data_IF_918772828014
#
_entry.id   IF_918772828014
#
_cell.length_a   1.000
_cell.length_b   1.000
_cell.length_c   1.000
_cell.angle_alpha   90.00
_cell.angle_beta   90.00
_cell.angle_gamma   90.00
#
_symmetry.space_group_name_H-M   'P 1'
#
loop_
_entity.id
_entity.type
_entity.pdbx_description
1 polymer ?
#
# COMPACT_ATOMS: atom_id res chain seq x y z
N UNK A 1 12.26 -10.92 5.35
CA UNK A 1 12.20 -9.50 6.51
C UNK A 1 10.87 -9.26 6.17
N UNK A 2 9.82 -9.05 6.84
CA UNK A 2 8.74 -8.67 6.55
C UNK A 2 8.41 -7.19 6.76
N UNK A 3 7.99 -6.83 5.25
CA UNK A 3 8.42 -4.85 5.37
C UNK A 3 6.76 -4.43 5.16
N UNK A 4 6.80 -3.71 6.27
CA UNK A 4 5.32 -3.34 6.30
C UNK A 4 4.99 -1.47 5.64
N UNK A 5 4.69 -1.62 4.57
CA UNK A 5 4.71 0.00 4.23
C UNK A 5 3.46 0.56 4.51
N UNK A 6 3.34 1.50 5.24
CA UNK A 6 2.45 2.28 5.14
C UNK A 6 2.39 3.63 4.20
N UNK A 7 0.88 3.56 3.86
CA UNK A 7 0.15 4.25 2.61
C UNK A 7 -0.50 5.49 2.85
N UNK A 8 -0.46 6.40 3.08
CA UNK A 8 -1.15 7.57 3.23
C UNK A 8 -1.51 8.32 1.66
N UNK A 9 -2.68 9.32 2.03
CA UNK A 9 -3.48 10.10 0.51
C UNK A 9 -4.26 9.29 0.02
N UNK A 10 -4.72 8.28 0.12
CA UNK A 10 -5.13 7.64 -1.00
C UNK A 10 -6.70 8.03 -1.23
N UNK A 11 -7.25 7.72 -2.34
CA UNK A 11 -8.58 8.24 -2.35
C UNK A 11 -9.35 7.45 -1.39
N UNK A 12 -10.68 8.02 -1.67
CA UNK A 12 -11.60 7.42 -1.20
C UNK A 12 -11.81 6.06 -1.53
N UNK A 13 -11.81 6.43 -2.78
CA UNK A 13 -12.57 4.88 -3.67
C UNK A 13 -11.25 4.15 -3.73
N UNK A 14 -10.47 3.73 -3.28
CA UNK A 14 -8.74 3.16 -3.28
C UNK A 14 -9.89 1.97 -2.45
N UNK A 15 -9.51 0.67 -2.92
CA UNK A 15 -9.73 -0.44 -2.70
C UNK A 15 -8.75 -1.36 -2.00
N UNK A 16 -8.78 -2.27 -1.08
CA UNK A 16 -7.70 -3.32 -0.74
C UNK A 16 -6.73 -4.09 -1.98
N UNK A 17 -8.11 -4.42 -2.98
CA UNK A 17 -7.71 -4.73 -4.39
C UNK A 17 -7.02 -3.87 -5.41
N UNK A 18 -7.12 -2.46 -5.08
CA UNK A 18 -6.49 -1.71 -5.83
C UNK A 18 -4.76 -1.16 -5.33
N UNK A 19 -4.90 -1.57 -3.95
CA UNK A 19 -3.66 -1.58 -3.57
C UNK A 19 -2.52 -2.59 -3.76
N UNK A 20 -3.69 -3.73 -3.54
CA UNK A 20 -2.99 -5.13 -4.04
C UNK A 20 -2.09 -5.19 -5.70
N UNK A 21 -3.19 -4.36 -6.63
CA UNK A 21 -2.61 -4.35 -8.21
C UNK A 21 -1.76 -3.85 -8.31
N UNK A 22 -1.79 -2.54 -7.75
CA UNK A 22 -0.57 -1.26 -7.70
C UNK A 22 0.42 -2.03 -7.10
N UNK A 23 0.55 -2.39 -6.15
CA UNK A 23 1.45 -3.04 -5.41
C UNK A 23 2.08 -4.40 -6.02
N UNK A 24 1.51 -5.43 -6.57
CA UNK A 24 1.70 -6.75 -7.19
C UNK A 24 2.97 -6.61 -8.50
N UNK A 25 3.02 -4.67 -9.17
CA UNK A 25 3.83 -4.78 -9.50
C UNK A 25 5.30 -4.40 -9.22
N UNK A 26 5.26 -4.52 -8.36
CA UNK A 26 6.35 -4.00 -6.78
C UNK A 26 6.84 -5.33 -6.07
N UNK A 27 5.84 -6.20 -5.71
CA UNK A 27 6.66 -7.71 -5.39
C UNK A 27 5.38 -8.24 -4.72
N UNK A 28 5.79 -9.36 -4.03
CA UNK A 28 4.44 -10.14 -3.42
C UNK A 28 3.70 -9.46 -1.79
N UNK A 29 2.72 -8.69 -2.28
CA UNK A 29 2.01 -8.40 -0.80
C UNK A 29 1.21 -9.60 -0.30
N UNK A 30 1.95 -9.22 0.87
CA UNK A 30 1.11 -10.58 1.86
C UNK A 30 -0.35 -10.16 2.73
N UNK A 31 -0.34 -8.97 2.65
CA UNK A 31 -1.63 -8.38 3.79
C UNK A 31 -1.71 -7.22 2.79
N UNK A 32 -2.65 -6.98 2.79
CA UNK A 32 -3.39 -5.03 2.80
C UNK A 32 -4.86 -4.86 4.09
N UNK A 33 -4.29 -4.00 4.64
CA UNK A 33 -5.21 -3.43 5.97
C UNK A 33 -5.35 -2.18 5.48
N UNK A 34 -6.78 -1.93 4.78
CA UNK A 34 -7.10 -1.11 4.71
C UNK A 34 -7.93 -0.11 5.21
N UNK A 35 -7.84 1.12 5.88
CA UNK A 35 -8.50 1.56 7.10
C UNK A 35 -10.23 1.92 6.36
N UNK A 36 -11.05 1.46 6.21
CA UNK A 36 -12.56 2.48 5.67
C UNK A 36 -13.46 3.03 6.90
N UNK A 37 -13.75 3.90 6.81
CA UNK A 37 -14.82 4.49 7.32
C UNK A 37 -16.47 3.58 7.24
N UNK A 38 -16.88 3.02 8.13
CA UNK A 38 -17.78 2.18 8.07
C UNK A 38 -18.96 3.07 7.77
N UNK A 39 -19.27 4.31 8.02
CA UNK A 39 -20.31 5.15 7.97
C UNK A 39 -20.66 5.46 6.54
N UNK A 40 -19.78 5.82 6.10
CA UNK A 40 -19.71 6.37 4.56
C UNK A 40 -19.47 5.39 3.43
N UNK A 41 -18.52 4.04 4.11
CA UNK A 41 -17.94 3.13 3.24
C UNK A 41 -16.68 3.95 2.48
N UNK A 42 -15.61 4.98 2.85
CA UNK A 42 -14.97 5.50 2.23
C UNK A 42 -13.71 5.06 2.61
N UNK A 43 -12.86 5.19 2.37
CA UNK A 43 -11.15 4.80 2.78
C UNK A 43 -10.93 5.50 3.64
N UNK A 44 -10.22 5.41 5.01
CA UNK A 44 -10.24 7.05 5.85
C UNK A 44 -8.87 8.13 5.58
N UNK A 45 -8.65 7.62 3.87
CA UNK A 45 -7.31 8.07 3.07
C UNK A 45 -6.01 7.61 3.69
N UNK A 46 -5.85 6.40 4.38
CA UNK A 46 -4.59 5.39 4.82
C UNK A 46 -4.33 4.18 4.54
N UNK A 47 -3.84 3.29 4.34
CA UNK A 47 -3.53 1.92 4.77
C UNK A 47 -2.14 0.99 5.09
N UNK A 48 -2.55 -0.46 5.29
CA UNK A 48 -0.57 -0.65 5.84
C UNK A 48 -1.19 -1.73 4.76
N UNK A 49 0.21 -1.86 3.92
CA UNK A 49 0.90 -3.27 3.41
C UNK A 49 1.77 -3.47 3.76
N UNK A 50 1.38 -5.26 4.20
CA UNK A 50 2.34 -5.93 4.33
C UNK A 50 2.94 -6.54 3.04
N UNK A 51 4.28 -6.38 2.85
CA UNK A 51 4.90 -7.21 1.64
C UNK A 51 5.88 -7.96 2.26
N UNK A 52 6.71 -9.06 1.75
CA UNK A 52 7.70 -9.79 1.61
C UNK A 52 8.55 -9.00 0.64
N UNK A 53 9.18 -8.12 1.28
CA UNK A 53 10.39 -7.16 0.46
C UNK A 53 11.68 -7.66 -0.14
N UNK A 54 11.81 -7.58 -1.06
CA UNK A 54 13.33 -7.69 -1.98
C UNK A 54 13.25 -5.69 -2.02
N UNK A 55 13.06 -4.85 -0.97
CA UNK A 55 12.36 -3.59 -1.82
C UNK A 55 13.94 -2.86 -1.92
N UNK A 56 14.15 -3.20 -3.57
CA UNK A 56 15.39 -2.30 -4.06
C UNK A 56 14.49 -0.90 -3.90
N UNK A 57 16.18 -0.19 -2.29
CA UNK A 57 15.88 1.03 -2.60
C UNK A 57 17.07 1.21 -3.51
N UNK A 58 16.30 2.54 -4.70
CA UNK A 58 16.70 3.11 -5.56
C UNK A 58 17.34 4.45 -5.17
N UNK A 59 18.56 4.19 -5.22
CA UNK A 59 19.64 5.12 -4.49
C UNK A 59 19.71 5.46 -6.23
N UNK A 60 19.66 7.06 -6.44
CA UNK A 60 20.73 7.10 -7.78
C UNK A 60 19.80 8.22 -8.93
N UNK A 61 19.81 9.72 -8.47
CA UNK A 61 20.22 10.59 -9.71
C UNK A 61 20.71 11.68 -8.64
N UNK A 62 22.46 11.65 -9.09
CA UNK A 62 23.21 12.67 -8.54
C UNK A 62 22.91 13.79 -9.32
N UNK A 63 22.83 14.68 -9.16
CA UNK A 63 22.95 16.20 -9.61
C UNK A 63 24.07 17.43 -8.92
#
# INVERSE_FOLDING_TARGET
MNNKLFVGNLSFNTTENDLQDAFAAHGTVMEVNLMMDRMTGKSRGFAFVTMDSDVVRVHGDEG
#
